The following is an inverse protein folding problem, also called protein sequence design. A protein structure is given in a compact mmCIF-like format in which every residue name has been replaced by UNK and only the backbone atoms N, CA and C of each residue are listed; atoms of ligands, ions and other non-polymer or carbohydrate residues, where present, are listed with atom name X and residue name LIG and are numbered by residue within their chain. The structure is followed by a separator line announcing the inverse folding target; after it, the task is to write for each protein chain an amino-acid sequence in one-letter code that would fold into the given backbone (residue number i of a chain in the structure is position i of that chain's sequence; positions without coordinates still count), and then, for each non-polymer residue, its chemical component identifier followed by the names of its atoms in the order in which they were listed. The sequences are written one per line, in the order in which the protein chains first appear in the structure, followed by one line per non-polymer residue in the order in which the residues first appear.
data_IF_215898039327
#
_entry.id   IF_215898039327
#
_cell.length_a   1.000
_cell.length_b   1.000
_cell.length_c   1.000
_cell.angle_alpha   90.00
_cell.angle_beta   90.00
_cell.angle_gamma   90.00
#
_symmetry.space_group_name_H-M   'P 1'
#
loop_
_entity.id
_entity.type
_entity.pdbx_description
1 polymer ?
#
# COMPACT_ATOMS: atom_id res chain seq x y z
N UNK A 1 22.77 -22.93 46.70
CA UNK A 1 23.57 -21.99 45.76
C UNK A 1 22.90 -22.42 44.23
N UNK A 2 21.99 -23.02 43.61
CA UNK A 2 21.59 -23.28 42.46
C UNK A 2 20.00 -22.15 42.22
N UNK A 3 19.66 -21.85 42.56
CA UNK A 3 18.59 -20.99 42.06
C UNK A 3 18.75 -19.71 41.85
N UNK A 4 20.19 -19.16 41.22
CA UNK A 4 20.58 -17.99 41.33
C UNK A 4 20.78 -18.31 40.08
N UNK A 5 21.07 -19.48 39.60
CA UNK A 5 21.58 -19.73 37.80
C UNK A 5 19.80 -20.09 36.80
N UNK A 6 19.07 -20.78 37.15
CA UNK A 6 17.90 -21.26 36.88
C UNK A 6 17.11 -19.86 36.49
N UNK A 7 17.55 -18.46 37.30
CA UNK A 7 16.44 -17.09 37.18
C UNK A 7 17.59 -16.43 36.04
N UNK A 8 18.46 -16.18 35.69
CA UNK A 8 19.75 -16.02 34.76
C UNK A 8 18.92 -16.61 33.81
N UNK A 9 19.25 -18.07 33.40
CA UNK A 9 18.66 -18.20 32.36
C UNK A 9 17.29 -17.68 31.67
N UNK A 10 16.51 -18.14 32.53
CA UNK A 10 15.00 -17.86 32.39
C UNK A 10 14.94 -16.95 32.03
N UNK A 11 15.31 -15.26 32.74
CA UNK A 11 15.60 -13.92 32.03
C UNK A 11 16.17 -13.93 30.79
N UNK A 12 17.47 -14.40 30.57
CA UNK A 12 18.03 -14.55 28.98
C UNK A 12 16.97 -15.11 28.04
N UNK A 13 16.01 -16.12 28.22
CA UNK A 13 15.58 -16.70 27.53
C UNK A 13 14.11 -15.38 27.11
N UNK A 14 13.81 -15.24 28.16
CA UNK A 14 12.70 -13.91 27.71
C UNK A 14 13.07 -13.00 26.96
N UNK A 15 14.06 -12.39 27.31
CA UNK A 15 14.73 -11.51 26.48
C UNK A 15 14.70 -11.67 24.83
N UNK A 16 15.07 -12.51 24.45
CA UNK A 16 15.43 -13.35 22.92
C UNK A 16 13.90 -13.73 22.78
N UNK A 17 13.49 -14.27 23.60
CA UNK A 17 11.40 -14.49 22.69
C UNK A 17 10.75 -12.97 22.59
N UNK A 18 11.57 -11.82 23.27
CA UNK A 18 10.88 -10.89 23.03
C UNK A 18 10.85 -9.96 22.15
N UNK A 19 12.49 -9.81 21.53
CA UNK A 19 12.95 -9.46 20.62
C UNK A 19 12.25 -9.62 19.04
N UNK A 20 12.10 -11.36 19.10
CA UNK A 20 11.77 -12.05 18.38
C UNK A 20 10.40 -11.63 18.01
N UNK A 21 9.47 -11.60 18.73
CA UNK A 21 7.98 -11.34 18.74
C UNK A 21 8.18 -9.76 18.15
N UNK A 22 8.90 -8.97 18.82
CA UNK A 22 9.09 -7.47 18.15
C UNK A 22 9.47 -7.21 16.37
N UNK A 23 10.06 -8.09 15.83
CA UNK A 23 10.80 -8.18 14.52
C UNK A 23 9.20 -8.69 13.76
N UNK A 24 8.52 -10.30 14.45
CA UNK A 24 7.95 -10.93 13.52
C UNK A 24 6.65 -9.48 13.61
N UNK A 25 6.05 -8.74 14.25
CA UNK A 25 5.20 -7.63 14.12
C UNK A 25 5.38 -6.79 13.34
N UNK A 26 6.63 -6.18 13.03
CA UNK A 26 7.30 -5.06 12.47
C UNK A 26 7.38 -5.81 10.95
N UNK A 27 7.52 -6.93 10.84
CA UNK A 27 7.53 -7.38 9.75
C UNK A 27 5.63 -8.06 8.74
N UNK A 28 5.27 -8.07 9.84
CA UNK A 28 3.73 -8.15 9.80
C UNK A 28 3.71 -6.56 8.76
N UNK A 29 3.57 -6.05 9.89
CA UNK A 29 2.90 -4.45 9.62
C UNK A 29 3.57 -3.74 8.39
N UNK A 30 4.94 -4.06 8.45
CA UNK A 30 5.42 -4.01 6.38
C UNK A 30 5.27 -4.09 5.85
N UNK A 31 4.50 -5.64 5.79
CA UNK A 31 4.05 -6.36 4.96
C UNK A 31 2.39 -6.54 4.60
N UNK A 32 1.88 -5.42 5.84
CA UNK A 32 0.27 -4.96 4.98
C UNK A 32 0.81 -3.44 4.21
N UNK A 33 1.61 -2.75 4.83
CA UNK A 33 2.13 -1.42 4.21
C UNK A 33 2.70 -1.73 2.50
N UNK A 34 3.43 -2.54 2.73
CA UNK A 34 3.46 -2.97 1.16
C UNK A 34 3.08 -2.96 0.47
N UNK A 35 1.75 -4.04 0.88
CA UNK A 35 0.82 -4.10 0.01
C UNK A 35 -0.15 -3.26 -0.53
N UNK A 36 -0.17 -2.52 0.69
CA UNK A 36 -1.25 -0.88 0.37
C UNK A 36 -0.64 -0.51 -0.62
N UNK A 37 0.90 -0.03 -0.97
CA UNK A 37 1.43 0.34 -1.63
C UNK A 37 1.71 -0.08 -3.12
N UNK A 38 1.66 -1.51 -3.15
CA UNK A 38 1.73 -1.78 -4.43
C UNK A 38 0.02 -1.80 -4.90
N UNK A 39 -0.59 -2.00 -4.40
CA UNK A 39 -2.06 -1.51 -4.81
C UNK A 39 -2.31 -0.01 -5.41
N UNK A 40 -2.21 1.07 -4.42
CA UNK A 40 -2.10 2.20 -4.73
C UNK A 40 -1.04 2.60 -5.93
N UNK A 41 0.10 1.83 -6.46
CA UNK A 41 1.04 2.14 -7.78
C UNK A 41 0.12 1.12 -8.85
N UNK A 42 -0.48 0.29 -8.53
CA UNK A 42 -1.64 -0.46 -9.77
C UNK A 42 -2.45 0.56 -9.92
N UNK A 43 -2.97 0.75 -9.37
CA UNK A 43 -3.98 1.79 -9.40
C UNK A 43 -4.21 3.01 -9.91
N UNK A 44 -2.70 3.39 -9.51
CA UNK A 44 -2.41 4.83 -10.42
C UNK A 44 -2.05 4.95 -11.54
N UNK A 45 -1.09 3.33 -11.60
CA UNK A 45 -0.33 3.53 -13.29
C UNK A 45 -1.82 2.87 -14.38
N UNK A 46 -3.06 2.22 -13.68
CA UNK A 46 -4.21 2.20 -14.64
C UNK A 46 -4.56 3.72 -15.47
N UNK A 47 -4.93 4.33 -13.80
CA UNK A 47 -5.65 5.31 -13.81
C UNK A 47 -4.64 6.74 -15.05
N UNK A 48 -3.35 6.32 -15.12
CA UNK A 48 -2.83 7.34 -15.86
C UNK A 48 -2.89 7.11 -17.41
N UNK A 49 -2.91 6.06 -17.61
CA UNK A 49 -3.19 5.13 -19.04
C UNK A 49 -4.59 5.55 -19.22
N UNK A 50 -5.46 5.77 -18.36
CA UNK A 50 -6.62 5.84 -18.73
C UNK A 50 -6.78 7.42 -19.05
N UNK A 51 -6.66 8.00 -18.34
CA UNK A 51 -6.20 9.71 -18.35
C UNK A 51 -5.94 10.19 -20.25
N UNK A 52 -4.70 9.37 -20.14
CA UNK A 52 -3.72 9.68 -21.09
C UNK A 52 -4.78 9.39 -22.51
N UNK A 53 -5.44 8.28 -22.43
CA UNK A 53 -6.04 8.17 -23.53
C UNK A 53 -7.14 8.57 -23.46
N UNK A 54 -7.67 8.90 -22.57
CA UNK A 54 -9.05 10.52 -23.00
C UNK A 54 -8.01 11.52 -22.98
N UNK A 55 -7.34 11.94 -22.95
CA UNK A 55 -6.28 13.30 -23.57
C UNK A 55 -6.17 13.06 -24.94
N UNK A 56 -6.15 11.85 -25.49
CA UNK A 56 -5.98 11.76 -26.89
C UNK A 56 -7.66 11.85 -27.57
N UNK A 57 -8.33 10.90 -27.09
CA UNK A 57 -9.84 10.98 -27.62
C UNK A 57 -10.73 12.70 -27.41
N UNK A 58 -10.05 13.20 -25.90
CA UNK A 58 -10.23 14.87 -26.46
C UNK A 58 -9.88 15.84 -27.15
N UNK A 59 -8.35 15.36 -27.30
CA UNK A 59 -8.23 16.14 -28.40
C UNK A 59 -8.48 15.96 -29.85
N UNK A 60 -9.03 14.52 -30.39
CA UNK A 60 -9.64 13.99 -31.74
C UNK A 60 -11.06 14.53 -31.74
N UNK A 61 -11.56 14.80 -30.80
CA UNK A 61 -13.12 15.58 -30.83
C UNK A 61 -12.77 17.02 -30.37
N UNK A 62 -11.75 17.40 -30.14
CA UNK A 62 -12.21 18.97 -30.06
C UNK A 62 -12.87 19.95 -28.39
N UNK A 63 -12.61 18.53 -28.00
CA UNK A 63 -13.07 19.05 -26.71
C UNK A 63 -12.04 19.03 -25.36
N UNK A 64 -12.54 20.13 -24.23
CA UNK A 64 -11.72 19.25 -22.79
C UNK A 64 -12.05 17.99 -22.24
N UNK A 65 -10.36 17.98 -21.98
CA UNK A 65 -11.28 16.51 -21.02
C UNK A 65 -12.03 16.26 -19.53
N UNK A 66 -11.85 17.68 -19.56
CA UNK A 66 -12.76 17.85 -18.19
C UNK A 66 -14.30 17.36 -18.91
N UNK A 67 -14.99 17.81 -20.02
CA UNK A 67 -15.82 17.62 -20.77
C UNK A 67 -16.07 16.32 -20.76
N UNK A 68 -15.29 15.36 -21.16
CA UNK A 68 -15.37 13.88 -20.75
C UNK A 68 -15.61 13.20 -19.52
N UNK A 69 -15.35 13.74 -18.51
CA UNK A 69 -15.45 13.49 -16.77
C UNK A 69 -16.74 13.86 -16.77
N UNK A 70 -17.49 14.81 -17.50
CA UNK A 70 -18.75 15.13 -17.38
C UNK A 70 -19.83 14.83 -18.08
N UNK A 71 -19.54 14.10 -18.70
CA UNK A 71 -20.22 13.34 -19.84
C UNK A 71 -20.29 11.52 -19.34
N UNK A 72 -19.73 11.23 -18.69
CA UNK A 72 -19.71 10.03 -17.49
C UNK A 72 -19.27 8.99 -18.79
N UNK A 73 -19.03 9.07 -20.25
CA UNK A 73 -19.55 8.15 -21.28
C UNK A 73 -17.88 7.06 -21.01
N UNK A 74 -17.31 7.12 -20.56
CA UNK A 74 -16.24 6.24 -20.03
C UNK A 74 -16.05 5.88 -18.53
N UNK A 75 -17.28 6.01 -18.02
CA UNK A 75 -17.95 5.34 -16.52
C UNK A 75 -16.67 6.17 -15.56
N UNK A 76 -15.83 7.16 -16.12
CA UNK A 76 -15.42 7.64 -14.42
C UNK A 76 -15.62 8.81 -14.55
N UNK A 77 -15.51 9.45 -13.16
CA UNK A 77 -16.37 11.06 -12.73
C UNK A 77 -15.28 11.68 -12.54
N UNK A 78 -14.96 12.74 -12.30
CA UNK A 78 -14.05 14.24 -11.89
C UNK A 78 -13.53 14.05 -10.12
N UNK A 79 -14.05 13.49 -9.90
CA UNK A 79 -13.40 12.64 -8.36
C UNK A 79 -13.04 11.22 -8.43
N UNK A 80 -12.51 10.44 -9.45
CA UNK A 80 -12.01 9.26 -9.32
C UNK A 80 -10.28 9.60 -9.82
#
# INVERSE_FOLDING_TARGET
MTQNTEDSMISHSKLLDKDSKKDKEFEEASAVVAKHVKLLREYNQIKDVGQQLMGMVAEKRGVTVGSLYETREFGVGPKD
#
